data_IF_525337184251
#
_entry.id   IF_525337184251
#
_cell.length_a   1.000
_cell.length_b   1.000
_cell.length_c   1.000
_cell.angle_alpha   90.00
_cell.angle_beta   90.00
_cell.angle_gamma   90.00
#
_symmetry.space_group_name_H-M   'P 1'
#
loop_
_entity.id
_entity.type
_entity.pdbx_description
1 polymer ?
#
# COMPACT_ATOMS: atom_id res chain seq x y z
N UNK A 1 11.20 -23.18 -12.36
CA UNK A 1 10.46 -22.22 -11.45
C UNK A 1 11.34 -21.57 -10.89
N UNK A 2 12.14 -22.17 -9.82
CA UNK A 2 12.85 -21.20 -8.81
C UNK A 2 14.01 -20.53 -9.41
N UNK A 3 14.46 -21.25 -10.47
CA UNK A 3 15.70 -20.70 -10.87
C UNK A 3 14.78 -19.39 -12.24
N UNK A 4 14.26 -19.53 -12.46
CA UNK A 4 13.13 -18.33 -13.23
C UNK A 4 13.39 -17.05 -11.81
N UNK A 5 13.02 -17.50 -11.04
CA UNK A 5 12.77 -16.32 -9.71
C UNK A 5 14.25 -15.79 -10.07
N UNK A 6 15.46 -16.61 -9.79
CA UNK A 6 16.60 -15.75 -9.33
C UNK A 6 17.11 -15.32 -10.49
N UNK A 7 16.75 -15.16 -12.26
CA UNK A 7 16.78 -14.83 -13.62
C UNK A 7 16.18 -13.31 -12.85
N UNK A 8 14.72 -13.40 -12.73
CA UNK A 8 14.00 -12.50 -12.84
C UNK A 8 14.66 -11.02 -11.36
N UNK A 9 15.35 -12.06 -10.11
CA UNK A 9 16.34 -10.85 -9.62
C UNK A 9 17.12 -10.25 -10.11
N UNK A 10 17.82 -11.04 -10.64
CA UNK A 10 18.99 -10.57 -11.77
C UNK A 10 18.80 -8.85 -12.81
N UNK A 11 17.63 -9.29 -13.15
CA UNK A 11 17.18 -8.70 -13.83
C UNK A 11 16.66 -7.19 -13.24
N UNK A 12 16.02 -7.42 -12.33
CA UNK A 12 15.59 -6.24 -11.42
C UNK A 12 16.85 -5.80 -10.94
N UNK A 13 17.37 -6.17 -10.57
CA UNK A 13 18.63 -5.50 -9.74
C UNK A 13 19.74 -5.07 -10.88
N UNK A 14 19.86 -5.25 -11.85
CA UNK A 14 20.33 -4.45 -13.49
C UNK A 14 19.58 -3.19 -13.60
N UNK A 15 18.41 -3.03 -13.63
CA UNK A 15 17.57 -2.11 -13.77
C UNK A 15 17.52 -0.75 -12.92
N UNK A 16 17.72 -1.97 -11.38
CA UNK A 16 18.12 -0.60 -10.36
C UNK A 16 19.31 -0.29 -10.44
N UNK A 17 20.33 -0.50 -10.88
CA UNK A 17 21.60 -0.20 -11.47
C UNK A 17 21.57 0.95 -12.57
N UNK A 18 20.46 0.76 -13.42
CA UNK A 18 20.57 1.74 -15.16
C UNK A 18 19.82 3.07 -14.29
N UNK A 19 18.98 2.83 -13.45
CA UNK A 19 18.02 4.20 -12.99
C UNK A 19 19.03 4.89 -11.73
N UNK A 20 19.87 4.22 -11.06
CA UNK A 20 20.68 4.69 -10.04
C UNK A 20 22.22 5.80 -10.92
N UNK A 21 22.24 5.25 -11.89
CA UNK A 21 23.54 5.31 -13.16
C UNK A 21 23.03 6.64 -13.35
N UNK A 22 21.61 6.90 -14.03
CA UNK A 22 20.70 8.29 -14.43
C UNK A 22 20.84 9.03 -13.63
N UNK A 23 20.82 8.64 -12.18
CA UNK A 23 20.09 9.85 -11.33
C UNK A 23 21.33 10.49 -10.88
N UNK A 24 23.04 10.12 -11.28
CA UNK A 24 24.26 10.37 -11.00
C UNK A 24 23.89 11.09 -12.24
N UNK A 25 24.02 11.09 -13.63
CA UNK A 25 24.29 11.66 -14.52
C UNK A 25 23.45 12.38 -15.06
N UNK A 26 22.12 12.80 -14.26
CA UNK A 26 21.18 13.68 -14.07
C UNK A 26 21.58 15.15 -12.84
N UNK A 27 22.74 14.49 -12.32
CA UNK A 27 23.36 15.28 -10.96
C UNK A 27 22.40 15.17 -10.22
N UNK A 28 21.56 14.71 -9.60
CA UNK A 28 20.51 14.77 -8.91
C UNK A 28 21.04 13.71 -7.35
N UNK A 29 22.17 12.97 -7.83
CA UNK A 29 22.26 11.40 -6.79
C UNK A 29 22.73 12.34 -4.88
N UNK A 30 22.95 13.76 -5.22
CA UNK A 30 23.59 14.45 -4.13
C UNK A 30 22.30 15.02 -3.67
N UNK A 31 21.65 14.88 -4.08
CA UNK A 31 19.81 15.70 -3.63
C UNK A 31 18.90 14.54 -3.45
N UNK A 32 18.67 13.74 -3.52
CA UNK A 32 17.94 12.24 -3.78
C UNK A 32 17.85 11.24 -2.78
N UNK A 33 17.27 10.87 -1.94
CA UNK A 33 16.92 9.93 -1.08
C UNK A 33 16.30 9.04 -1.78
N UNK A 34 17.34 7.46 -1.83
CA UNK A 34 16.16 6.43 -2.53
C UNK A 34 16.26 5.66 -1.52
N UNK A 35 14.48 5.40 -1.37
CA UNK A 35 14.19 3.85 -0.66
C UNK A 35 13.52 2.82 -1.43
N UNK A 36 14.62 1.85 -1.32
CA UNK A 36 14.22 0.40 -1.98
C UNK A 36 13.62 -0.30 -1.37
N UNK A 37 12.46 -1.52 -1.43
CA UNK A 37 11.73 -2.28 -0.90
C UNK A 37 10.98 -3.66 -1.56
N UNK A 38 10.75 -4.36 -1.20
CA UNK A 38 9.68 -4.93 -1.90
C UNK A 38 8.58 -5.08 -1.48
N UNK A 39 7.05 -4.71 -1.67
CA UNK A 39 5.58 -4.71 -0.89
C UNK A 39 5.54 -6.30 -0.48
N UNK A 40 5.73 -6.94 -0.21
CA UNK A 40 5.77 -8.28 0.11
C UNK A 40 6.89 -9.36 -0.40
N UNK A 41 6.81 -10.37 0.07
CA UNK A 41 7.38 -11.94 -0.52
C UNK A 41 6.80 -12.58 -1.42
N UNK A 42 7.79 -13.37 -2.16
CA UNK A 42 7.81 -13.79 -3.14
C UNK A 42 6.26 -14.67 -3.62
N UNK A 43 6.14 -14.83 -4.80
CA UNK A 43 5.13 -15.52 -5.54
C UNK A 43 4.70 -17.04 -5.48
N UNK A 44 5.67 -17.47 -4.75
CA UNK A 44 6.03 -18.98 -4.30
C UNK A 44 5.03 -19.37 -3.18
N UNK A 45 4.11 -20.55 -2.50
CA UNK A 45 3.92 -21.00 -1.67
C UNK A 45 4.25 -20.30 -0.25
N UNK A 46 3.47 -20.68 0.46
CA UNK A 46 3.70 -19.44 2.11
C UNK A 46 4.42 -18.52 2.11
N UNK A 47 4.59 -17.73 0.81
CA UNK A 47 4.98 -16.51 1.28
C UNK A 47 4.42 -15.56 0.76
N UNK A 48 4.00 -14.79 -0.67
CA UNK A 48 2.45 -13.86 -0.71
C UNK A 48 1.78 -14.13 -0.75
N UNK A 49 0.93 -12.99 0.72
CA UNK A 49 -0.44 -13.24 1.59
C UNK A 49 0.12 -14.10 2.29
N UNK A 50 1.02 -14.07 2.90
CA UNK A 50 1.18 -15.52 4.62
C UNK A 50 1.88 -14.17 5.11
N UNK A 51 0.90 -14.70 6.82
CA UNK A 51 1.60 -13.53 7.54
C UNK A 51 2.84 -14.02 8.50
N UNK A 52 3.77 -15.27 7.71
CA UNK A 52 5.20 -15.58 8.22
C UNK A 52 5.97 -14.51 7.76
N UNK A 53 7.53 -14.11 8.40
CA UNK A 53 8.34 -13.82 7.88
C UNK A 53 8.51 -14.12 6.13
N UNK A 54 8.18 -15.27 5.78
CA UNK A 54 8.28 -15.61 4.12
C UNK A 54 7.25 -14.65 3.02
N UNK A 55 6.11 -13.95 3.99
CA UNK A 55 5.62 -12.60 3.25
C UNK A 55 5.82 -11.82 3.85
N UNK A 56 6.03 -11.70 5.27
CA UNK A 56 6.37 -10.20 5.88
C UNK A 56 7.95 -9.47 5.46
N UNK A 57 8.69 -10.51 5.78
CA UNK A 57 10.09 -9.57 6.18
C UNK A 57 10.98 -9.64 4.70
N UNK A 58 10.34 -8.21 4.18
CA UNK A 58 11.24 -7.85 3.05
C UNK A 58 12.75 -7.25 2.89
N UNK A 59 13.07 -6.68 1.97
CA UNK A 59 14.43 -5.84 2.23
C UNK A 59 13.74 -4.50 1.98
N UNK A 60 14.42 -3.83 2.91
CA UNK A 60 14.32 -2.36 3.51
C UNK A 60 16.02 -1.73 3.23
N UNK A 61 16.19 -0.75 1.97
CA UNK A 61 17.23 -0.44 2.11
C UNK A 61 16.84 1.52 1.83
N UNK A 62 18.35 2.17 2.29
CA UNK A 62 17.85 3.45 2.34
C UNK A 62 19.31 4.57 2.24
N UNK A 63 19.05 4.72 0.30
CA UNK A 63 20.35 5.32 -0.01
C UNK A 63 20.13 7.01 0.53
N UNK A 64 21.05 7.27 1.36
CA UNK A 64 20.93 8.82 2.00
C UNK A 64 21.84 9.48 1.06
N UNK A 65 21.88 10.77 0.43
CA UNK A 65 22.54 12.04 -0.52
C UNK A 65 23.55 12.06 0.62
N UNK A 66 24.96 12.98 -0.01
CA UNK A 66 26.06 13.19 0.87
C UNK A 66 25.61 14.49 1.27
N UNK A 67 24.38 15.59 0.70
CA UNK A 67 24.13 16.66 1.23
C UNK A 67 23.39 16.69 2.53
N UNK A 68 22.75 15.26 2.85
CA UNK A 68 22.17 15.53 3.74
C UNK A 68 22.48 14.76 5.07
N UNK A 69 22.64 15.06 6.45
CA UNK A 69 22.75 14.47 7.80
C UNK A 69 21.89 13.06 7.97
N UNK A 70 22.85 12.08 7.62
CA UNK A 70 21.73 10.70 7.73
C UNK A 70 20.97 10.41 9.03
N UNK A 71 20.20 9.93 9.48
CA UNK A 71 19.90 9.65 10.65
C UNK A 71 20.57 8.54 11.29
N UNK A 72 20.85 7.40 10.45
CA UNK A 72 21.73 6.39 10.82
C UNK A 72 23.27 6.27 10.60
N UNK A 73 24.07 5.90 10.53
CA UNK A 73 25.47 5.60 10.72
C UNK A 73 25.25 4.50 8.96
N UNK A 74 25.86 5.31 7.67
CA UNK A 74 26.19 4.52 6.41
C UNK A 74 26.87 3.51 6.94
N UNK A 75 26.32 2.57 5.57
CA UNK A 75 27.23 1.29 5.37
C UNK A 75 26.80 0.16 6.63
N UNK A 76 25.65 0.60 7.24
CA UNK A 76 25.10 -0.12 8.83
C UNK A 76 23.70 -1.24 8.38
N UNK A 77 23.69 -1.90 8.56
CA UNK A 77 22.48 -2.93 9.05
C UNK A 77 21.89 -2.77 10.37
N UNK A 78 20.51 -2.60 9.95
CA UNK A 78 19.69 -2.51 11.58
C UNK A 78 19.03 -3.38 11.78
N UNK A 79 18.93 -4.18 12.98
CA UNK A 79 17.67 -5.38 13.06
C UNK A 79 16.45 -4.80 13.69
N UNK A 80 15.84 -3.38 13.74
CA UNK A 80 15.17 -2.70 14.48
C UNK A 80 13.92 -3.25 13.65
N UNK A 81 12.59 -3.22 14.53
CA UNK A 81 11.30 -3.30 13.60
C UNK A 81 10.99 -2.45 13.10
N UNK A 82 10.44 -2.48 11.71
CA UNK A 82 10.52 -1.85 10.82
C UNK A 82 8.89 -1.81 10.24
N UNK A 83 7.61 -1.19 10.10
CA UNK A 83 6.56 -1.94 9.52
C UNK A 83 6.36 -0.61 8.52
N UNK A 84 5.34 -0.59 7.40
CA UNK A 84 5.50 0.01 5.86
C UNK A 84 4.70 1.25 6.59
N UNK A 85 3.92 1.00 7.43
CA UNK A 85 2.99 2.51 8.03
C UNK A 85 4.20 3.50 8.39
N UNK A 86 5.53 2.88 8.72
CA UNK A 86 6.11 4.02 9.41
C UNK A 86 6.69 5.27 7.97
N UNK A 87 6.70 4.38 6.90
CA UNK A 87 7.30 5.29 5.37
C UNK A 87 6.42 6.47 5.26
N UNK A 88 5.61 6.87 5.48
CA UNK A 88 4.57 8.28 5.30
C UNK A 88 5.15 8.91 6.23
N UNK A 89 5.40 8.65 7.72
CA UNK A 89 5.87 9.19 8.59
C UNK A 89 7.42 10.18 8.26
N UNK A 90 7.92 8.82 8.23
CA UNK A 90 9.66 8.92 7.55
C UNK A 90 9.74 10.25 6.76
N UNK A 91 9.04 10.05 5.46
CA UNK A 91 9.40 11.20 4.10
C UNK A 91 8.84 12.21 4.33
N UNK A 92 7.50 12.89 5.35
CA UNK A 92 6.93 13.44 6.02
C UNK A 92 8.28 14.30 7.07
N UNK A 93 8.67 13.81 7.67
CA UNK A 93 9.67 14.46 8.70
C UNK A 93 10.88 14.77 7.94
N UNK A 94 11.36 14.03 6.82
CA UNK A 94 12.46 14.07 6.35
C UNK A 94 11.82 15.76 5.46
N UNK A 95 10.90 15.75 4.85
CA UNK A 95 10.06 16.94 4.32
C UNK A 95 9.97 18.48 5.45
N UNK A 96 10.45 17.91 6.36
CA UNK A 96 10.05 18.78 7.33
C UNK A 96 8.64 19.35 7.46
N UNK A 97 7.46 18.78 7.44
CA UNK A 97 6.18 18.58 7.48
C UNK A 97 5.46 17.53 8.67
N UNK A 98 4.94 18.70 9.59
CA UNK A 98 4.38 17.82 10.59
C UNK A 98 3.49 16.44 10.04
N UNK A 99 4.07 15.42 11.01
CA UNK A 99 3.12 14.32 10.73
C UNK A 99 1.89 14.41 11.46
N UNK A 100 1.36 13.59 10.52
CA UNK A 100 -0.33 14.10 11.05
C UNK A 100 -0.82 12.91 12.25
N UNK A 101 -1.97 13.19 12.93
CA UNK A 101 -2.34 12.26 13.94
C UNK A 101 -2.77 11.02 14.43
N UNK A 102 -3.34 10.83 12.71
CA UNK A 102 -3.90 9.88 12.17
C UNK A 102 -3.37 8.41 11.56
N UNK A 103 -1.84 8.81 11.56
CA UNK A 103 -0.80 7.96 10.70
C UNK A 103 -0.51 7.36 12.17
N UNK A 104 -0.42 5.90 11.94
CA UNK A 104 0.33 4.99 13.27
C UNK A 104 1.55 4.67 13.04
N UNK A 105 2.13 4.93 12.27
CA UNK A 105 3.54 4.62 11.91
C UNK A 105 4.40 5.92 12.89
N UNK A 106 5.94 5.79 12.82
CA UNK A 106 6.44 6.34 13.21
C UNK A 106 7.84 7.16 12.40
N UNK A 107 8.24 8.13 12.38
CA UNK A 107 9.35 8.53 11.60
C UNK A 107 10.72 7.51 11.80
N UNK A 108 11.15 7.01 11.01
CA UNK A 108 12.38 6.59 11.30
C UNK A 108 13.41 7.04 10.99
N UNK A 109 13.14 8.46 10.60
CA UNK A 109 14.28 9.47 10.95
C UNK A 109 14.67 10.28 11.99
N UNK A 110 13.60 9.85 12.40
CA UNK A 110 13.15 10.72 13.81
C UNK A 110 14.90 10.57 15.10
N UNK A 111 15.71 11.59 15.65
CA UNK A 111 16.77 10.92 16.42
C UNK A 111 15.71 10.77 17.72
N UNK A 112 15.61 10.09 18.06
CA UNK A 112 15.51 9.06 19.84
C UNK A 112 14.30 9.19 19.78
N UNK A 113 14.14 8.62 18.44
CA UNK A 113 12.36 7.68 18.84
C UNK A 113 13.23 5.54 19.49
N UNK A 114 12.13 5.92 20.17
CA UNK A 114 12.13 3.94 20.53
C UNK A 114 11.60 3.37 19.86
N UNK A 115 12.51 2.29 19.04
CA UNK A 115 11.73 1.08 18.09
C UNK A 115 10.32 0.62 18.71
N UNK A 116 9.40 0.31 18.67
CA UNK A 116 8.48 -0.27 18.95
C UNK A 116 8.56 -1.54 19.31
N UNK A 117 8.01 -2.19 20.59
CA UNK A 117 8.82 -3.28 21.05
C UNK A 117 7.82 -4.65 19.93
N UNK A 118 6.64 -4.43 19.60
CA UNK A 118 5.98 -5.18 18.38
C UNK A 118 5.85 -4.34 16.72
N UNK A 119 5.70 -4.95 16.21
CA UNK A 119 5.46 -4.58 14.69
C UNK A 119 3.98 -5.83 14.63
N UNK A 120 2.70 -5.29 13.52
CA UNK A 120 1.62 -6.35 13.31
C UNK A 120 1.43 -6.14 11.72
N UNK A 121 0.79 -7.18 11.78
CA UNK A 121 0.08 -7.50 10.31
C UNK A 121 -1.28 -8.31 10.37
N UNK A 122 -1.98 -8.25 9.09
CA UNK A 122 -3.16 -7.95 8.95
C UNK A 122 -3.60 -9.07 7.48
N UNK A 123 -4.64 -9.82 7.37
CA UNK A 123 -4.95 -10.30 6.70
C UNK A 123 -6.54 -10.40 6.78
N UNK A 124 -7.16 -10.44 5.74
CA UNK A 124 -8.85 -10.81 5.28
C UNK A 124 -8.91 -10.89 4.37
N UNK A 125 -9.97 -9.53 3.78
CA UNK A 125 -10.70 -10.04 2.90
C UNK A 125 -9.76 -9.49 1.40
N UNK A 126 -8.95 -10.24 0.88
CA UNK A 126 -8.20 -10.44 -0.16
C UNK A 126 -8.65 -11.47 -1.07
N UNK A 127 -8.55 -11.67 -1.77
CA UNK A 127 -9.16 -12.55 -3.16
C UNK A 127 -10.34 -12.45 -3.26
N UNK A 128 -11.18 -13.70 -3.06
CA UNK A 128 -11.94 -14.14 -3.25
C UNK A 128 -13.07 -14.78 -2.00
N UNK A 129 -12.22 -15.03 -1.18
CA UNK A 129 -12.12 -15.87 -0.06
C UNK A 129 -11.71 -14.40 1.59
N UNK A 130 -12.63 -14.63 2.46
CA UNK A 130 -12.71 -14.45 3.90
C UNK A 130 -12.36 -15.02 4.42
N UNK A 131 -10.90 -14.37 4.87
CA UNK A 131 -9.76 -15.40 5.90
C UNK A 131 -9.33 -13.94 6.80
N UNK A 132 -9.87 -14.23 7.77
CA UNK A 132 -9.17 -12.88 8.79
C UNK A 132 -8.26 -14.12 9.63
N UNK A 133 -6.72 -12.87 9.50
CA UNK A 133 -5.55 -13.52 10.14
C UNK A 133 -5.34 -12.22 10.81
N UNK A 134 -4.30 -12.17 12.29
CA UNK A 134 -3.50 -10.94 12.45
C UNK A 134 -2.28 -11.69 13.28
N UNK A 135 -1.00 -10.58 13.14
CA UNK A 135 -0.01 -11.14 13.44
C UNK A 135 0.75 -9.85 14.56
N UNK A 136 1.46 -10.61 15.15
CA UNK A 136 2.51 -9.60 16.27
C UNK A 136 3.57 -10.15 16.40
N UNK A 137 4.89 -9.69 15.77
CA UNK A 137 6.27 -9.94 15.63
C UNK A 137 6.96 -9.08 17.06
N UNK A 138 7.71 -9.63 17.55
CA UNK A 138 8.34 -8.90 18.38
C UNK A 138 10.02 -9.51 17.84
N UNK A 139 11.01 -9.33 18.19
CA UNK A 139 12.56 -9.15 18.13
C UNK A 139 12.78 -10.54 18.10
N UNK A 140 11.72 -11.22 18.50
CA UNK A 140 12.09 -12.93 18.32
C UNK A 140 11.02 -13.70 18.11
N UNK A 141 9.84 -13.58 18.38
CA UNK A 141 8.59 -14.18 18.64
C UNK A 141 7.88 -13.66 17.03
N UNK A 142 7.14 -14.75 16.49
CA UNK A 142 5.90 -14.37 15.55
C UNK A 142 5.04 -15.27 16.22
N UNK A 143 4.00 -14.48 16.43
CA UNK A 143 2.62 -14.68 16.82
C UNK A 143 1.39 -14.48 15.91
N UNK A 144 0.63 -15.47 15.63
CA UNK A 144 -0.56 -15.74 14.31
C UNK A 144 -1.43 -15.96 15.09
N UNK A 145 -2.76 -14.70 14.92
CA UNK A 145 -4.17 -15.64 15.55
C UNK A 145 -4.71 -15.94 14.25
N UNK A 146 -5.38 -16.82 13.72
CA UNK A 146 -6.71 -17.15 12.98
C UNK A 146 -7.88 -17.12 13.61
N UNK A 147 -8.64 -16.84 12.79
CA UNK A 147 -10.25 -16.38 13.00
C UNK A 147 -11.12 -16.90 12.71
N UNK A 148 -10.29 -17.71 11.44
CA UNK A 148 -11.45 -18.36 11.01
C UNK A 148 -10.22 -19.99 10.24
N UNK A 149 -10.49 -20.90 11.77
CA UNK A 149 -9.29 -22.06 11.87
C UNK A 149 -9.77 -23.30 10.99
N UNK A 150 -11.11 -23.42 10.63
CA UNK A 150 -11.44 -24.32 9.77
C UNK A 150 -11.33 -24.05 8.40
N UNK A 151 -10.36 -23.20 7.79
CA UNK A 151 -10.15 -23.27 6.55
C UNK A 151 -8.63 -23.37 6.48
N UNK A 152 -8.21 -23.96 4.86
CA UNK A 152 -6.87 -24.18 4.70
C UNK A 152 -5.50 -23.15 5.02
N UNK A 153 -4.67 -23.46 5.03
CA UNK A 153 -3.19 -22.34 4.74
C UNK A 153 -3.44 -22.24 3.64
N UNK A 154 -3.63 -23.08 2.76
CA UNK A 154 -3.67 -22.97 1.21
C UNK A 154 -4.89 -22.62 0.71
N UNK A 155 -5.91 -21.82 0.96
CA UNK A 155 -6.41 -21.47 0.47
C UNK A 155 -6.86 -21.07 -1.43
N UNK A 156 -8.00 -21.01 -2.11
CA UNK A 156 -8.13 -21.12 -3.38
C UNK A 156 -7.31 -19.93 -4.22
N UNK A 157 -5.98 -19.49 -5.00
CA UNK A 157 -5.92 -18.79 -5.60
C UNK A 157 -5.57 -18.80 -7.01
N UNK A 158 -6.82 -19.02 -7.87
CA UNK A 158 -6.38 -18.91 -9.49
C UNK A 158 -4.85 -18.90 -9.98
N UNK A 159 -4.65 -17.97 -9.84
CA UNK A 159 -2.94 -18.01 -10.04
C UNK A 159 -2.17 -18.53 -9.75
N UNK A 160 -2.16 -18.38 -8.43
CA UNK A 160 -1.24 -19.49 -7.27
C UNK A 160 -1.05 -21.16 -7.40
N UNK A 161 -2.60 -21.38 -7.82
CA UNK A 161 -2.19 -22.67 -7.82
C UNK A 161 -2.10 -23.32 -9.13
N UNK A 162 -1.80 -22.12 -10.30
CA UNK A 162 -1.67 -22.87 -11.28
C UNK A 162 0.20 -22.58 -11.73
N UNK A 163 1.00 -22.43 -10.73
CA UNK A 163 2.05 -22.42 -10.41
C UNK A 163 2.63 -23.97 -10.56
N UNK A 164 3.89 -24.08 -11.32
CA UNK A 164 4.50 -25.38 -11.55
C UNK A 164 4.55 -25.85 -10.26
N UNK A 165 5.04 -24.93 -8.98
CA UNK A 165 5.29 -25.57 -7.51
C UNK A 165 3.55 -26.02 -6.75
N UNK A 166 2.83 -25.81 -6.61
CA UNK A 166 1.38 -26.09 -6.58
C UNK A 166 0.72 -27.04 -7.32
N UNK A 167 1.14 -27.31 -8.76
CA UNK A 167 0.57 -28.05 -9.53
C UNK A 167 0.98 -29.42 -8.94
N UNK A 168 2.68 -29.41 -8.57
CA UNK A 168 3.22 -30.53 -8.01
C UNK A 168 2.84 -31.16 -6.61
N UNK A 169 2.69 -29.95 -6.03
CA UNK A 169 2.52 -30.35 -4.52
C UNK A 169 1.00 -30.73 -4.63
N UNK A 170 -0.43 -30.50 -5.33
CA UNK A 170 -1.47 -31.11 -5.78
C UNK A 170 -1.22 -32.65 -6.10
N UNK A 171 -0.35 -33.12 -6.87
CA UNK A 171 -0.41 -34.16 -7.60
C UNK A 171 0.33 -35.19 -6.39
N UNK A 172 1.70 -34.37 -5.65
CA UNK A 172 1.82 -35.51 -4.61
C UNK A 172 1.16 -35.51 -3.46
N UNK A 173 0.33 -34.82 -3.04
CA UNK A 173 -1.33 -35.03 -2.25
C UNK A 173 -1.56 -35.65 -2.18
N UNK A 174 -2.59 -35.63 -3.67
CA UNK A 174 -3.46 -36.96 -4.28
C UNK A 174 -2.89 -37.94 -3.87
N UNK A 175 -1.52 -38.29 -4.28
CA UNK A 175 -0.68 -39.81 -4.32
C UNK A 175 -0.31 -39.84 -3.07
N UNK A 176 -0.84 -39.05 -1.96
CA UNK A 176 -0.06 -39.36 -0.69
C UNK A 176 1.06 -39.75 -0.49
N UNK A 177 1.87 -39.00 -1.05
CA UNK A 177 3.39 -38.51 -1.13
C UNK A 177 3.81 -37.13 -0.60
N UNK A 178 2.72 -35.87 -0.15
CA UNK A 178 3.50 -34.47 0.00
C UNK A 178 3.99 -35.21 1.61
N UNK A 179 5.40 -34.77 1.96
CA UNK A 179 5.37 -34.67 3.06
C UNK A 179 6.29 -33.56 3.39
N UNK A 180 6.39 -33.54 5.03
CA UNK A 180 7.55 -32.57 5.75
C UNK A 180 6.69 -30.63 5.25
N UNK A 181 7.51 -29.78 5.27
CA UNK A 181 6.70 -28.29 5.17
C UNK A 181 6.07 -28.21 4.33
N UNK A 182 6.04 -28.77 3.07
CA UNK A 182 4.73 -28.68 2.25
C UNK A 182 3.62 -29.18 2.57
N UNK A 183 3.47 -30.66 3.09
CA UNK A 183 2.31 -30.71 3.79
C UNK A 183 1.94 -30.51 4.89
N UNK A 184 2.68 -29.24 5.44
CA UNK A 184 2.03 -28.68 6.52
C UNK A 184 0.99 -27.25 6.06
N UNK A 185 1.52 -26.81 4.94
CA UNK A 185 0.68 -25.55 4.11
C UNK A 185 0.01 -26.20 3.23
N UNK A 186 -0.26 -27.75 2.89
CA UNK A 186 -1.52 -28.44 2.34
C UNK A 186 -2.57 -29.01 3.45
N UNK A 187 -2.89 -28.75 4.38
CA UNK A 187 -3.14 -28.81 5.64
C UNK A 187 -5.30 -28.13 5.35
N UNK A 188 -5.99 -28.99 5.51
CA UNK A 188 -7.49 -28.35 5.26
C UNK A 188 -8.06 -27.88 6.79
N UNK A 189 -7.04 -27.36 7.19
CA UNK A 189 -7.57 -26.56 8.69
C UNK A 189 -6.18 -26.32 9.47
N UNK A 190 -6.26 -25.13 10.60
CA UNK A 190 -4.94 -24.58 11.30
C UNK A 190 -5.62 -24.83 12.67
N UNK A 191 -4.86 -24.47 12.97
CA UNK A 191 -4.51 -23.63 14.90
C UNK A 191 -5.56 -22.44 14.99
N UNK A 192 -6.28 -22.53 15.71
CA UNK A 192 -6.61 -21.10 16.36
C UNK A 192 -5.48 -19.77 16.81
N UNK A 193 -4.06 -20.39 17.09
CA UNK A 193 -3.09 -19.53 17.30
C UNK A 193 -2.11 -20.32 17.15
N UNK A 194 -0.76 -19.65 16.45
CA UNK A 194 0.32 -19.98 16.51
C UNK A 194 1.53 -19.28 16.97
N UNK A 195 3.00 -19.54 17.20
CA UNK A 195 3.91 -19.22 17.98
C UNK A 195 4.84 -19.65 17.43
N UNK A 196 6.06 -18.83 16.80
CA UNK A 196 7.05 -19.25 16.03
C UNK A 196 8.12 -18.45 17.20
N UNK A 197 9.29 -19.52 17.19
CA UNK A 197 10.76 -18.17 17.43
C UNK A 197 11.27 -18.57 16.43
N UNK A 198 11.38 -16.87 15.90
CA UNK A 198 12.03 -17.29 14.60
C UNK A 198 13.75 -17.03 14.09
N UNK A 199 14.20 -17.18 15.40
CA UNK A 199 15.68 -17.47 15.53
C UNK A 199 16.35 -18.57 15.44
N UNK A 200 15.45 -19.33 16.24
CA UNK A 200 15.61 -21.26 16.58
C UNK A 200 15.09 -21.54 15.26
N UNK A 201 14.00 -20.89 14.86
CA UNK A 201 13.28 -21.22 13.17
C UNK A 201 12.73 -20.31 12.75
N UNK A 202 14.23 -20.21 11.83
CA UNK A 202 13.96 -19.10 10.86
C UNK A 202 13.15 -19.00 9.79
N UNK A 203 12.47 -20.98 9.39
CA UNK A 203 11.21 -21.12 8.66
C UNK A 203 9.88 -21.15 9.23
N UNK A 204 9.97 -20.98 10.30
CA UNK A 204 8.34 -21.37 11.17
C UNK A 204 7.64 -22.38 10.90
N UNK A 205 8.18 -23.24 10.86
CA UNK A 205 7.63 -24.46 10.91
C UNK A 205 7.43 -25.48 12.63
N UNK A 206 8.14 -24.75 12.96
CA UNK A 206 7.78 -25.44 14.59
C UNK A 206 6.79 -24.50 15.68
N UNK A 207 5.61 -24.91 15.10
CA UNK A 207 4.52 -24.23 15.92
C UNK A 207 4.82 -24.95 17.33
N UNK A 208 4.86 -23.60 18.25
CA UNK A 208 5.11 -23.67 19.64
C UNK A 208 3.86 -22.91 20.50
N UNK A 209 2.87 -23.28 20.41
CA UNK A 209 1.99 -22.47 20.29
C UNK A 209 1.03 -23.19 21.60
N UNK A 210 1.14 -24.51 21.30
CA UNK A 210 1.21 -25.65 22.41
C UNK A 210 1.88 -25.99 23.52
N UNK A 211 2.98 -25.37 23.45
CA UNK A 211 4.44 -25.97 24.03
C UNK A 211 4.02 -25.40 25.70
N UNK A 212 3.85 -25.46 26.87
CA UNK A 212 3.67 -25.03 27.73
C UNK A 212 4.90 -23.86 28.68
N UNK A 213 6.41 -24.59 28.06
CA UNK A 213 7.44 -23.87 28.09
C UNK A 213 7.49 -22.63 27.39
N UNK A 214 6.26 -22.10 26.53
CA UNK A 214 6.44 -20.89 26.01
C UNK A 214 5.21 -20.33 26.45
N UNK A 215 4.02 -21.10 27.22
CA UNK A 215 3.04 -20.10 27.57
C UNK A 215 2.72 -18.32 27.73
N UNK A 216 3.57 -18.17 28.84
CA UNK A 216 3.86 -16.73 29.26
C UNK A 216 4.22 -15.90 27.87
N UNK A 217 5.35 -16.76 26.98
CA UNK A 217 5.01 -15.55 25.90
C UNK A 217 4.14 -15.84 24.72
N UNK A 218 3.27 -17.00 24.75
CA UNK A 218 1.80 -16.93 23.87
C UNK A 218 1.36 -15.81 24.46
N UNK A 219 1.04 -15.99 25.86
CA UNK A 219 0.07 -15.00 26.36
C UNK A 219 0.80 -13.27 26.41
N UNK A 220 1.63 -12.79 26.39
CA UNK A 220 2.16 -11.48 26.20
C UNK A 220 2.02 -10.97 24.47
N UNK A 221 2.47 -12.11 23.48
CA UNK A 221 2.13 -11.85 22.37
C UNK A 221 0.49 -11.90 21.97
N UNK A 222 -0.32 -12.47 22.58
CA UNK A 222 -1.50 -12.34 22.53
C UNK A 222 -2.27 -11.13 23.06
N UNK A 223 -1.65 -10.93 24.03
CA UNK A 223 -2.36 -9.43 25.34
C UNK A 223 -1.92 -8.11 23.83
N UNK A 224 -0.63 -8.51 23.25
CA UNK A 224 -0.05 -6.87 22.61
C UNK A 224 -0.87 -7.16 21.16
N UNK A 225 -1.16 -8.47 20.15
CA UNK A 225 -2.16 -8.26 19.29
C UNK A 225 -3.66 -7.81 19.92
N UNK A 226 -4.10 -8.01 20.74
CA UNK A 226 -5.63 -8.02 21.13
C UNK A 226 -5.69 -6.46 21.10
N UNK A 227 -4.79 -5.71 21.92
CA UNK A 227 -4.42 -4.68 22.12
C UNK A 227 -3.89 -3.67 21.33
N UNK A 228 -3.43 -4.17 20.06
CA UNK A 228 -3.24 -3.23 19.14
C UNK A 228 -5.06 -3.27 18.18
N UNK A 229 -5.09 -4.42 18.06
CA UNK A 229 -6.39 -4.33 17.17
C UNK A 229 -7.57 -3.43 17.88
N UNK A 230 -7.72 -3.37 19.44
CA UNK A 230 -8.08 -2.46 19.96
C UNK A 230 -8.37 -1.05 19.78
N UNK A 231 -6.61 -0.55 19.80
CA UNK A 231 -6.31 0.55 19.65
C UNK A 231 -6.65 1.07 18.39
N UNK A 232 -6.52 0.28 17.12
CA UNK A 232 -6.83 1.15 16.05
C UNK A 232 -8.56 1.14 15.69
N UNK A 233 -9.00 0.27 15.94
CA UNK A 233 -10.57 -0.25 15.27
C UNK A 233 -10.56 -1.14 14.65
N UNK A 234 -10.08 -2.58 14.70
CA UNK A 234 -9.99 -3.31 13.52
C UNK A 234 -11.32 -3.80 13.27
N UNK A 235 -11.33 -3.66 11.76
CA UNK A 235 -12.61 -3.48 11.32
C UNK A 235 -12.88 -5.55 10.32
N UNK A 236 -11.57 -5.64 10.65
CA UNK A 236 -11.60 -7.42 10.32
C UNK A 236 -13.03 -8.50 10.39
N UNK A 237 -13.82 -8.45 11.93
CA UNK A 237 -14.72 -8.70 12.33
C UNK A 237 -16.21 -8.28 12.01
N UNK A 238 -16.14 -7.04 11.34
CA UNK A 238 -17.50 -6.77 10.86
C UNK A 238 -17.80 -7.37 9.46
N UNK A 239 -19.03 -7.78 9.44
CA UNK A 239 -19.28 -8.54 7.77
C UNK A 239 -19.39 -7.35 6.82
N UNK A 240 -19.14 -7.97 5.54
CA UNK A 240 -19.62 -6.50 4.96
C UNK A 240 -20.91 -5.82 4.25
N UNK A 241 -21.79 -6.62 4.41
CA UNK A 241 -23.09 -5.88 4.65
C UNK A 241 -23.36 -4.57 5.31
N UNK A 242 -22.07 -5.01 6.87
CA UNK A 242 -22.61 -4.07 7.92
C UNK A 242 -21.55 -2.92 7.61
N UNK A 243 -20.47 -3.11 6.73
CA UNK A 243 -19.50 -1.89 6.39
C UNK A 243 -19.87 -1.25 5.18
N UNK A 244 -21.04 -1.82 4.26
CA UNK A 244 -21.29 -0.98 3.08
C UNK A 244 -22.14 -0.26 3.88
N UNK A 245 -23.24 -0.70 4.52
CA UNK A 245 -24.26 0.52 5.60
C UNK A 245 -22.92 1.97 6.20
N UNK A 246 -22.53 1.26 6.84
CA UNK A 246 -21.40 2.18 7.28
C UNK A 246 -20.68 3.41 6.62
N UNK A 247 -20.41 2.99 4.95
CA UNK A 247 -19.86 3.42 4.25
C UNK A 247 -20.57 3.76 3.76
N UNK A 248 -22.00 4.09 3.51
CA UNK A 248 -23.20 4.53 2.72
C UNK A 248 -24.52 4.13 3.49
N UNK A 249 -24.63 5.35 4.22
CA UNK A 249 -25.90 4.99 5.15
C UNK A 249 -27.33 5.09 4.57
N UNK A 250 -28.05 4.01 4.70
CA UNK A 250 -29.43 3.85 3.62
C UNK A 250 -29.12 3.02 2.33
N UNK A 251 -27.51 2.49 2.14
CA UNK A 251 -27.32 2.21 0.58
C UNK A 251 -27.49 3.00 -0.18
N UNK A 252 -27.32 4.27 0.36
CA UNK A 252 -27.07 5.67 -1.05
C UNK A 252 -25.90 5.78 -1.19
N UNK A 253 -25.15 5.42 -1.81
CA UNK A 253 -23.35 6.20 -2.50
C UNK A 253 -23.96 7.47 -2.90
N UNK A 254 -22.62 8.02 -1.74
CA UNK A 254 -22.19 9.36 -2.33
C UNK A 254 -21.68 9.65 -3.64
N UNK A 255 -22.24 11.12 -3.97
CA UNK A 255 -21.68 11.60 -5.41
C UNK A 255 -20.51 12.70 -5.08
N UNK A 256 -19.39 11.96 -5.92
CA UNK A 256 -18.09 13.15 -5.87
C UNK A 256 -18.53 14.73 -6.36
N UNK A 257 -17.75 15.95 -5.60
CA UNK A 257 -18.43 16.65 -5.82
C UNK A 257 -17.81 17.01 -7.28
N UNK A 258 -18.48 17.48 -7.72
CA UNK A 258 -18.54 18.41 -9.12
C UNK A 258 -17.59 19.78 -9.30
N UNK A 259 -15.79 18.87 -10.04
CA UNK A 259 -14.69 20.33 -9.94
C UNK A 259 -15.05 21.58 -10.28
N UNK A 260 -14.16 22.38 -9.93
CA UNK A 260 -14.07 23.75 -10.43
C UNK A 260 -12.59 23.86 -11.42
N UNK A 261 -12.97 25.05 -12.57
CA UNK A 261 -11.97 25.33 -13.17
C UNK A 261 -11.30 26.71 -12.82
N UNK A 262 -10.20 27.11 -12.23
CA UNK A 262 -10.10 28.66 -11.55
C UNK A 262 -8.51 28.97 -11.94
N UNK A 263 -8.57 30.26 -12.49
CA UNK A 263 -6.95 30.65 -12.53
C UNK A 263 -6.04 30.32 -11.28
N UNK A 264 -5.01 30.07 -11.77
CA UNK A 264 -4.01 29.42 -10.69
C UNK A 264 -3.51 30.72 -9.62
N UNK A 265 -3.90 31.53 -10.00
CA UNK A 265 -4.01 32.75 -9.16
C UNK A 265 -4.70 33.33 -8.15
N UNK A 266 -6.39 32.57 -8.76
CA UNK A 266 -7.83 33.21 -7.83
C UNK A 266 -8.22 31.59 -7.03
N UNK A 267 -7.44 30.89 -6.55
CA UNK A 267 -7.81 29.83 -5.67
C UNK A 267 -9.08 30.02 -4.50
N UNK A 268 -8.68 31.20 -3.90
CA UNK A 268 -9.27 31.72 -3.33
C UNK A 268 -10.88 31.67 -3.60
N UNK A 269 -11.41 31.65 -4.42
CA UNK A 269 -12.77 32.18 -4.84
C UNK A 269 -13.24 31.17 -5.92
N UNK A 270 -13.47 30.08 -5.42
CA UNK A 270 -13.85 29.17 -6.76
C UNK A 270 -15.22 29.16 -7.50
N UNK A 271 -15.56 29.05 -8.55
CA UNK A 271 -16.89 29.48 -9.51
C UNK A 271 -16.76 28.51 -10.62
N UNK A 272 -17.20 27.74 -11.12
CA UNK A 272 -18.00 27.63 -12.25
C UNK A 272 -18.38 28.10 -13.36
N UNK A 273 -18.05 29.27 -13.94
CA UNK A 273 -18.22 30.02 -15.01
C UNK A 273 -18.38 28.81 -16.14
N UNK A 274 -18.90 29.29 -16.99
CA UNK A 274 -19.19 28.79 -18.50
C UNK A 274 -18.18 29.27 -19.45
N UNK A 275 -17.98 30.37 -19.18
CA UNK A 275 -16.54 30.55 -20.09
C UNK A 275 -16.10 31.72 -19.27
N UNK A 276 -14.72 31.67 -19.79
CA UNK A 276 -13.56 32.35 -18.96
C UNK A 276 -13.04 33.01 -20.33
N UNK A 277 -12.75 34.42 -20.41
CA UNK A 277 -11.81 35.29 -21.45
C UNK A 277 -10.55 35.42 -21.33
N UNK A 278 -9.53 35.20 -22.07
CA UNK A 278 -8.67 35.25 -21.52
C UNK A 278 -7.85 36.41 -22.91
N UNK A 279 -6.88 36.77 -22.42
CA UNK A 279 -6.05 38.10 -23.13
C UNK A 279 -4.83 37.56 -23.38
N UNK A 280 -3.62 36.53 -22.52
CA UNK A 280 -2.88 35.97 -23.24
C UNK A 280 -2.72 34.53 -22.40
N UNK A 281 -1.48 33.37 -22.75
CA UNK A 281 -1.32 32.18 -22.59
C UNK A 281 -1.34 32.60 -20.60
N UNK A 282 -2.74 31.56 -19.56
CA UNK A 282 -3.03 31.81 -19.18
C UNK A 282 -2.66 29.80 -17.95
N UNK A 283 -2.38 29.95 -17.20
CA UNK A 283 -2.55 28.64 -16.46
C UNK A 283 -3.70 28.64 -15.29
N UNK A 284 -4.80 27.54 -15.55
CA UNK A 284 -5.63 27.14 -14.61
C UNK A 284 -5.57 25.56 -14.05
N UNK A 285 -5.84 26.23 -12.82
CA UNK A 285 -5.96 24.97 -12.03
C UNK A 285 -7.53 24.18 -11.88
N UNK A 286 -7.43 22.59 -12.18
CA UNK A 286 -8.73 22.08 -11.60
C UNK A 286 -8.86 21.83 -10.18
N UNK A 287 -10.03 21.96 -9.44
CA UNK A 287 -10.17 21.52 -8.08
C UNK A 287 -11.40 20.98 -7.74
N UNK A 288 -10.98 19.37 -6.62
CA UNK A 288 -12.18 18.68 -6.78
C UNK A 288 -12.56 18.81 -4.89
N UNK A 289 -13.28 19.43 -4.84
CA UNK A 289 -13.89 20.17 -3.44
C UNK A 289 -13.94 18.46 -2.52
N UNK A 290 -14.53 17.33 -2.77
CA UNK A 290 -14.18 16.44 -2.07
C UNK A 290 -12.67 15.71 -1.98
N UNK A 291 -12.44 15.67 -0.78
CA UNK A 291 -10.72 14.96 -0.79
C UNK A 291 -10.77 13.74 -0.98
N UNK A 292 -9.10 13.80 -1.62
CA UNK A 292 -9.06 12.37 -2.11
C UNK A 292 -9.60 11.72 -3.52
N UNK A 293 -10.03 12.49 -4.37
CA UNK A 293 -11.19 12.25 -5.31
C UNK A 293 -9.79 12.46 -7.00
N UNK A 294 -9.66 11.88 -7.67
CA UNK A 294 -9.13 11.97 -8.80
C UNK A 294 -9.75 13.14 -9.84
N UNK A 295 -9.26 13.50 -10.57
CA UNK A 295 -9.85 14.50 -11.59
C UNK A 295 -9.19 13.98 -12.78
N UNK A 296 -10.10 13.89 -14.22
CA UNK A 296 -9.87 13.85 -15.16
C UNK A 296 -10.44 14.79 -16.19
N UNK A 297 -9.40 15.37 -17.11
CA UNK A 297 -10.22 16.64 -17.86
C UNK A 297 -9.97 16.21 -19.66
N UNK A 298 -10.47 16.31 -20.37
CA UNK A 298 -10.59 16.61 -21.60
C UNK A 298 -11.19 17.85 -22.50
N UNK A 299 -9.90 17.97 -23.60
CA UNK A 299 -10.69 19.14 -24.80
C UNK A 299 -11.46 18.70 -25.72
N UNK A 300 -11.66 17.26 -25.64
CA UNK A 300 -12.44 16.78 -27.15
C UNK A 300 -13.96 16.51 -26.44
N UNK A 301 -14.83 16.72 -27.81
CA UNK A 301 -16.27 16.77 -27.41
C UNK A 301 -16.56 15.40 -28.30
N UNK A 302 -17.54 15.02 -27.56
CA UNK A 302 -18.33 13.84 -27.98
C UNK A 302 -17.80 12.58 -27.15
N UNK A 303 -18.89 11.61 -27.16
CA UNK A 303 -18.82 10.52 -25.97
C UNK A 303 -17.38 9.26 -26.08
N UNK A 304 -16.94 9.46 -27.26
CA UNK A 304 -15.57 8.97 -27.53
C UNK A 304 -14.20 9.89 -26.85
N UNK A 305 -14.35 10.62 -26.43
CA UNK A 305 -13.35 11.78 -25.56
C UNK A 305 -12.33 11.03 -24.70
N UNK A 306 -11.03 11.12 -25.13
CA UNK A 306 -9.81 11.08 -24.23
C UNK A 306 -9.78 11.51 -22.91
N UNK A 307 -10.24 11.11 -21.90
CA UNK A 307 -9.96 11.74 -20.49
C UNK A 307 -8.33 11.22 -19.75
N UNK A 308 -7.64 12.14 -19.85
CA UNK A 308 -6.58 12.67 -19.19
C UNK A 308 -6.62 12.52 -17.69
N UNK A 309 -5.88 12.12 -16.73
CA UNK A 309 -5.47 12.38 -15.53
C UNK A 309 -4.93 13.42 -15.39
N UNK A 310 -5.66 14.70 -14.42
CA UNK A 310 -5.23 15.79 -14.23
C UNK A 310 -3.93 15.98 -12.68
N UNK A 311 -2.87 16.21 -13.42
CA UNK A 311 -1.28 16.07 -12.54
C UNK A 311 -1.08 17.53 -12.12
N UNK A 312 -1.84 18.61 -12.70
CA UNK A 312 -1.28 19.72 -12.46
C UNK A 312 -2.05 21.03 -13.49
N UNK A 313 -1.46 22.63 -13.30
CA UNK A 313 -2.03 22.69 -13.83
C UNK A 313 -1.89 23.20 -15.53
N UNK A 314 -3.33 23.61 -16.06
CA UNK A 314 -3.24 23.68 -17.84
C UNK A 314 -2.87 24.86 -18.40
N UNK A 315 -2.18 25.18 -19.53
CA UNK A 315 -1.87 26.17 -19.51
C UNK A 315 -2.95 26.74 -20.95
N UNK A 316 -3.64 27.49 -21.08
CA UNK A 316 -4.48 27.75 -21.85
C UNK A 316 -4.19 28.96 -23.27
N UNK A 317 -3.71 28.90 -24.60
CA UNK A 317 -3.32 29.57 -25.11
C UNK A 317 -3.86 30.26 -26.14
N UNK A 318 -5.38 28.94 -26.27
CA UNK A 318 -5.97 29.32 -27.60
C UNK A 318 -7.72 29.22 -27.03
N UNK A 319 -8.39 29.76 -27.34
CA UNK A 319 -9.88 29.39 -27.44
C UNK A 319 -10.28 27.61 -27.89
N UNK A 320 -10.97 27.07 -26.24
CA UNK A 320 -10.87 25.29 -26.28
C UNK A 320 -11.86 25.32 -24.90
N UNK A 321 -12.72 24.45 -25.28
CA UNK A 321 -13.52 24.05 -24.28
C UNK A 321 -12.52 23.00 -23.56
N UNK A 322 -12.59 23.23 -22.40
CA UNK A 322 -12.35 22.34 -21.17
C UNK A 322 -13.29 21.66 -20.44
N UNK A 323 -13.35 20.26 -20.57
CA UNK A 323 -14.33 19.35 -19.83
C UNK A 323 -13.95 18.55 -18.55
N UNK A 324 -14.36 18.30 -17.89
CA UNK A 324 -13.74 17.82 -16.55
C UNK A 324 -14.17 17.49 -15.23
N UNK A 325 -14.15 16.17 -14.91
CA UNK A 325 -14.91 15.79 -13.97
C UNK A 325 -13.95 15.28 -13.18
N UNK A 326 -14.66 14.48 -11.89
CA UNK A 326 -13.65 14.07 -10.60
C UNK A 326 -14.34 12.43 -9.93
N UNK A 327 -13.72 11.44 -9.31
CA UNK A 327 -14.00 10.90 -8.63
C UNK A 327 -13.38 10.05 -7.42
N UNK A 328 -13.92 10.24 -6.67
CA UNK A 328 -13.50 9.43 -5.53
C UNK A 328 -13.58 8.27 -5.29
N UNK A 329 -12.13 7.43 -4.88
CA UNK A 329 -13.09 5.75 -4.44
C UNK A 329 -14.50 5.66 -3.83
N UNK A 330 -15.16 4.93 -3.89
CA UNK A 330 -16.43 4.46 -2.85
C UNK A 330 -17.46 5.01 -3.35
N UNK A 331 -17.21 6.81 -4.17
CA UNK A 331 -18.21 7.48 -4.49
C UNK A 331 -18.89 7.70 -6.00
N UNK A 332 -20.11 7.91 -6.33
CA UNK A 332 -20.02 8.02 -7.51
C UNK A 332 -19.42 8.98 -7.97
N UNK A 333 -19.34 9.11 -9.85
CA UNK A 333 -18.53 9.81 -10.39
C UNK A 333 -19.41 11.20 -10.39
N UNK A 334 -18.80 12.62 -10.75
CA UNK A 334 -19.44 13.63 -10.44
C UNK A 334 -20.14 14.39 -11.58
N UNK A 335 -20.96 15.01 -11.51
CA UNK A 335 -21.01 15.88 -12.62
C UNK A 335 -20.00 16.15 -13.54
N UNK A 336 -20.23 16.72 -14.60
CA UNK A 336 -19.18 16.81 -15.44
C UNK A 336 -19.32 18.97 -15.36
N UNK A 337 -17.83 19.00 -15.28
CA UNK A 337 -17.89 20.85 -15.17
C UNK A 337 -17.26 21.14 -16.50
N UNK A 338 -17.99 22.12 -17.75
CA UNK A 338 -17.45 22.22 -18.88
C UNK A 338 -17.41 23.88 -18.78
N UNK A 339 -16.00 24.40 -19.33
CA UNK A 339 -15.75 25.51 -19.65
C UNK A 339 -15.20 26.22 -20.59
N UNK A 340 -16.06 27.19 -21.34
CA UNK A 340 -15.12 27.70 -22.81
C UNK A 340 -14.39 28.67 -22.73
N UNK A 341 -12.82 28.88 -23.19
CA UNK A 341 -12.11 29.58 -22.86
C UNK A 341 -12.29 30.43 -24.45
N UNK A 342 -12.48 31.95 -24.21
CA UNK A 342 -12.37 32.76 -25.50
C UNK A 342 -11.39 33.65 -25.51
N UNK A 343 -11.42 34.30 -26.63
CA UNK A 343 -10.47 35.35 -26.81
C UNK A 343 -10.87 36.87 -26.35
N UNK A 344 -10.61 37.79 -25.39
CA UNK A 344 -11.12 38.62 -25.18
C UNK A 344 -10.58 39.69 -26.30
N UNK A 345 -12.10 40.34 -26.66
CA UNK A 345 -12.06 40.94 -27.42
C UNK A 345 -11.65 43.06 -26.74
N UNK A 346 -10.78 42.95 -26.99
CA UNK A 346 -10.41 44.68 -26.74
C UNK A 346 -11.12 45.46 -27.31
N UNK A 347 -11.76 45.95 -26.60
CA UNK A 347 -12.77 47.38 -27.36
C UNK A 347 -11.20 48.26 -27.64
N UNK A 348 -11.26 48.48 -29.21
CA UNK A 348 -10.43 49.37 -29.50
C UNK A 348 -11.16 50.98 -29.43
#
# INVERSE_FOLDING_TARGET
>A
ELARIYDNIADMDRQVGEILAQLEADGLADNTIVFYWSDHGDGIPRSKRSLYDSGLRVPLMIRWPKRLTPPFAPGTASDELVSFVDLAPTVLAIAGVPVPAHLHGRALAARGTTPPPFVFAARDRMDIEYDMMRSARDGRFLYIRNFSPELPYAGHIIYRNQSAIMQEWFRLQAERKLTGPAALWMRTSRPAEELYDTVADPHQIRDLSSDPAHRATLERMRTALTDWMARIGDQGLINEAEMIQRMWPGGVQPETAQPYVVRRRDLDAPSRPESIAIDAPTEFAIYAPTQGASIGYTTENGPDAKWKLYTGPILVDRPITLRTKAIRYGYKESAETRVTFTRSVTAR
#
